data_IF_722380942120
#
_entry.id   IF_722380942120
#
_cell.length_a   1.000
_cell.length_b   1.000
_cell.length_c   1.000
_cell.angle_alpha   90.00
_cell.angle_beta   90.00
_cell.angle_gamma   90.00
#
_symmetry.space_group_name_H-M   'P 1'
#
loop_
_entity.id
_entity.type
_entity.pdbx_description
1 polymer ?
#
# COMPACT_ATOMS: atom_id res chain seq x y z
N UNK A 1 -10.83 16.29 27.52
CA UNK A 1 -10.48 15.84 25.79
C UNK A 1 -11.46 14.94 25.52
N UNK A 2 -12.06 15.74 24.36
CA UNK A 2 -13.36 14.58 23.85
C UNK A 2 -12.60 13.85 22.91
N UNK A 3 -12.30 12.40 22.85
CA UNK A 3 -11.70 11.29 21.97
C UNK A 3 -12.01 11.56 20.77
N UNK A 4 -11.42 11.92 19.38
CA UNK A 4 -12.05 11.88 18.31
C UNK A 4 -12.55 10.83 17.96
N UNK A 5 -13.86 11.27 17.02
CA UNK A 5 -14.82 10.00 16.42
C UNK A 5 -13.96 8.87 15.63
N UNK A 6 -14.72 7.92 16.44
CA UNK A 6 -14.00 6.59 15.53
C UNK A 6 -14.15 6.54 14.14
N UNK A 7 -15.22 6.94 13.97
CA UNK A 7 -15.51 7.38 12.55
C UNK A 7 -15.06 7.93 11.06
N UNK A 8 -14.65 7.36 9.99
CA UNK A 8 -13.37 7.48 8.80
C UNK A 8 -14.46 7.66 8.09
N UNK A 9 -14.04 8.97 7.65
CA UNK A 9 -15.38 9.87 7.13
C UNK A 9 -15.44 9.54 5.90
N UNK A 10 -16.64 9.26 5.45
CA UNK A 10 -17.13 8.68 3.92
C UNK A 10 -16.37 9.43 2.74
N UNK A 11 -15.88 8.67 1.92
CA UNK A 11 -15.48 9.25 0.60
C UNK A 11 -16.47 10.02 -0.36
N UNK A 12 -16.26 11.52 -0.65
CA UNK A 12 -17.39 12.08 -1.38
C UNK A 12 -17.11 12.00 -2.78
N UNK A 13 -17.93 12.19 -3.61
CA UNK A 13 -17.55 12.29 -5.06
C UNK A 13 -16.98 13.19 -5.20
N UNK A 14 -16.78 14.53 -4.96
CA UNK A 14 -15.57 15.71 -5.13
C UNK A 14 -14.49 15.09 -4.93
N UNK A 15 -13.95 14.10 -3.78
CA UNK A 15 -12.98 13.62 -3.80
C UNK A 15 -12.93 12.39 -4.69
N UNK A 16 -13.56 11.69 -5.24
CA UNK A 16 -13.69 10.86 -6.11
C UNK A 16 -13.15 10.96 -7.19
N UNK A 17 -13.64 12.59 -7.85
CA UNK A 17 -13.07 12.95 -8.74
C UNK A 17 -12.02 13.44 -9.51
N UNK A 18 -10.95 13.34 -8.02
CA UNK A 18 -9.86 14.00 -7.79
C UNK A 18 -8.38 12.77 -8.00
N UNK A 19 -9.47 11.98 -7.90
CA UNK A 19 -8.20 10.75 -8.16
C UNK A 19 -7.70 10.42 -9.45
N UNK A 20 -6.61 9.73 -9.73
CA UNK A 20 -6.12 9.15 -10.80
C UNK A 20 -7.28 7.44 -11.08
N UNK A 21 -6.56 7.46 -12.55
CA UNK A 21 -7.47 5.65 -12.35
C UNK A 21 -6.57 4.66 -11.68
N UNK A 22 -6.94 3.99 -11.13
CA UNK A 22 -6.19 2.61 -11.15
C UNK A 22 -5.26 2.02 -11.60
N UNK A 23 -3.79 1.93 -11.24
CA UNK A 23 -3.10 1.46 -12.24
C UNK A 23 -1.82 2.42 -11.80
N UNK A 24 -0.97 2.52 -12.52
CA UNK A 24 0.64 2.57 -12.49
C UNK A 24 0.06 4.40 -12.96
N UNK A 25 0.38 5.26 -11.77
CA UNK A 25 0.94 6.44 -12.27
C UNK A 25 1.43 7.09 -12.88
N UNK A 26 1.57 8.07 -14.54
CA UNK A 26 2.52 8.78 -14.40
C UNK A 26 2.66 10.41 -14.02
N UNK A 27 3.89 10.06 -13.25
CA UNK A 27 4.63 11.30 -12.16
C UNK A 27 5.00 12.03 -12.77
N UNK A 28 5.00 13.42 -12.10
CA UNK A 28 4.81 14.79 -12.75
C UNK A 28 6.45 14.62 -13.22
N UNK A 29 6.85 15.92 -14.13
CA UNK A 29 8.20 16.15 -14.26
C UNK A 29 8.86 16.31 -13.50
N UNK A 30 10.00 15.95 -12.98
CA UNK A 30 10.85 16.34 -11.73
C UNK A 30 11.80 17.43 -11.95
N UNK A 31 11.81 18.38 -11.26
CA UNK A 31 12.83 19.58 -11.28
C UNK A 31 14.32 19.45 -10.62
N UNK A 32 14.92 19.28 -11.88
CA UNK A 32 16.22 18.90 -11.91
C UNK A 32 17.27 20.35 -11.75
N UNK A 33 18.30 20.15 -11.36
CA UNK A 33 19.79 21.83 -11.08
C UNK A 33 20.91 20.42 -10.68
N UNK A 34 21.54 21.62 -10.81
CA UNK A 34 23.27 21.04 -9.67
C UNK A 34 22.89 20.28 -8.84
N UNK A 35 22.23 20.76 -7.59
CA UNK A 35 22.26 20.00 -6.36
C UNK A 35 21.07 18.64 -6.49
N UNK A 36 20.63 18.02 -7.58
CA UNK A 36 19.84 17.07 -7.86
C UNK A 36 18.45 16.85 -8.73
N UNK A 37 17.83 15.83 -8.10
CA UNK A 37 16.53 16.04 -8.29
C UNK A 37 15.42 15.81 -7.16
N UNK A 38 14.30 16.83 -7.67
CA UNK A 38 12.62 16.88 -6.69
C UNK A 38 12.05 16.53 -7.71
N UNK A 39 11.19 14.88 -7.19
CA UNK A 39 10.42 14.33 -7.70
C UNK A 39 8.72 14.90 -6.68
N UNK A 40 7.95 15.75 -7.81
CA UNK A 40 6.73 15.49 -7.03
C UNK A 40 5.79 14.23 -7.12
N UNK A 41 5.32 13.19 -5.58
CA UNK A 41 4.65 12.20 -5.35
C UNK A 41 3.12 12.28 -5.64
N UNK A 42 2.63 12.63 -4.84
CA UNK A 42 1.52 13.56 -4.05
C UNK A 42 1.13 14.52 -3.91
N UNK A 43 0.26 15.14 -4.14
CA UNK A 43 0.03 16.69 -4.11
C UNK A 43 -1.82 16.50 -3.34
N UNK A 44 -2.00 15.37 -2.69
CA UNK A 44 -3.47 15.17 -2.45
C UNK A 44 -3.32 15.20 -0.80
N UNK A 45 -4.33 15.44 -0.02
CA UNK A 45 -4.45 15.73 1.26
C UNK A 45 -4.75 14.01 1.92
N UNK A 46 -3.34 13.57 2.25
CA UNK A 46 -3.20 12.16 2.80
C UNK A 46 -3.09 12.34 4.80
N UNK A 47 -3.46 11.06 5.29
CA UNK A 47 -3.48 11.00 6.41
C UNK A 47 -2.38 9.79 7.06
N UNK A 48 -1.60 9.61 5.83
CA UNK A 48 -0.71 8.73 6.67
C UNK A 48 0.62 8.55 5.41
N UNK A 49 1.99 8.18 5.83
CA UNK A 49 2.95 7.53 5.34
C UNK A 49 3.75 6.82 5.31
N UNK A 50 3.69 5.58 5.21
CA UNK A 50 4.42 4.99 5.31
C UNK A 50 5.69 4.03 4.72
N UNK A 51 7.03 3.90 5.22
CA UNK A 51 8.12 3.11 4.64
C UNK A 51 8.33 1.89 4.91
N UNK A 52 7.85 1.13 3.91
CA UNK A 52 8.18 -0.43 4.27
C UNK A 52 9.23 -1.16 3.20
N UNK A 53 10.00 -1.76 4.36
CA UNK A 53 10.53 -2.95 3.74
C UNK A 53 10.47 -4.23 3.79
N UNK A 54 10.19 -5.27 2.50
CA UNK A 54 9.58 -6.14 2.14
C UNK A 54 10.87 -6.60 1.68
N UNK A 55 11.01 -8.68 2.28
CA UNK A 55 12.03 -9.32 1.84
C UNK A 55 12.07 -10.06 0.51
N UNK A 56 12.33 -10.46 -0.44
CA UNK A 56 12.25 -11.40 -1.05
C UNK A 56 11.29 -12.68 -0.94
N UNK A 57 10.68 -12.85 -1.92
CA UNK A 57 9.47 -14.37 -1.37
C UNK A 57 8.58 -13.82 -0.45
N UNK A 58 8.72 -12.38 -0.26
CA UNK A 58 7.37 -12.31 0.67
C UNK A 58 6.03 -11.37 0.00
N UNK A 59 5.21 -11.59 0.55
CA UNK A 59 3.29 -11.19 0.33
C UNK A 59 3.17 -10.19 1.28
N UNK A 60 2.87 -8.93 0.82
CA UNK A 60 1.79 -7.85 1.65
C UNK A 60 0.55 -7.81 0.55
N UNK A 61 -0.31 -7.73 1.41
CA UNK A 61 -1.53 -7.28 0.90
C UNK A 61 -2.24 -8.79 0.51
N UNK A 62 -3.52 -8.71 0.77
CA UNK A 62 -4.63 -9.78 0.47
C UNK A 62 -5.75 -9.29 0.56
N UNK A 63 -5.77 -8.25 0.44
CA UNK A 63 -7.05 -7.10 0.89
C UNK A 63 -7.60 -5.67 -0.08
N UNK A 64 -9.01 -5.96 0.45
CA UNK A 64 -9.36 -4.37 0.01
C UNK A 64 -9.51 -3.48 1.14
N UNK A 65 -9.80 -1.89 0.80
CA UNK A 65 -10.02 -1.18 1.45
C UNK A 65 -11.40 -0.88 1.19
N UNK A 66 -12.24 -0.26 2.19
CA UNK A 66 -14.09 0.34 1.88
C UNK A 66 -13.91 1.78 1.24
N UNK A 67 -12.43 2.46 2.19
CA UNK A 67 -12.90 3.98 1.93
C UNK A 67 -11.02 4.69 1.97
N UNK A 68 -10.15 3.44 2.59
CA UNK A 68 -9.05 4.17 1.82
C UNK A 68 -8.21 4.07 0.28
N UNK A 69 -7.79 4.96 -0.30
CA UNK A 69 -6.59 4.80 -1.24
C UNK A 69 -5.68 4.72 -1.04
N UNK A 70 -4.66 4.20 -1.68
CA UNK A 70 -3.39 4.18 -1.35
C UNK A 70 -2.47 4.51 -2.83
N UNK A 71 -1.38 5.73 -2.77
CA UNK A 71 -0.39 5.20 -3.53
C UNK A 71 0.99 4.77 -3.09
N UNK A 72 1.50 3.77 -4.01
CA UNK A 72 2.82 3.01 -3.75
C UNK A 72 3.49 2.86 -4.73
N UNK A 73 5.04 4.02 -4.03
CA UNK A 73 6.05 4.25 -4.63
C UNK A 73 6.95 3.47 -4.20
N UNK A 74 7.73 3.02 -5.37
CA UNK A 74 8.91 2.26 -5.40
C UNK A 74 10.26 2.94 -4.88
N UNK A 75 10.64 3.17 -4.16
CA UNK A 75 12.72 3.60 -3.91
C UNK A 75 13.22 2.40 -4.46
N UNK A 76 13.31 1.14 -4.09
CA UNK A 76 13.92 0.28 -4.93
C UNK A 76 13.28 -1.01 -4.84
N UNK A 77 13.95 -1.79 -5.55
CA UNK A 77 13.19 -3.44 -6.08
C UNK A 77 11.91 -3.24 -7.05
N UNK A 78 11.46 -4.35 -7.01
CA UNK A 78 10.08 -4.71 -7.75
C UNK A 78 9.18 -5.09 -6.92
N UNK A 79 7.40 -4.85 -7.33
CA UNK A 79 6.38 -5.35 -6.76
C UNK A 79 5.86 -5.93 -7.93
N UNK A 80 5.55 -7.19 -7.86
CA UNK A 80 4.38 -7.70 -8.34
C UNK A 80 3.03 -7.76 -8.09
N UNK A 81 2.12 -6.66 -8.51
CA UNK A 81 0.94 -6.07 -8.10
C UNK A 81 0.32 -6.83 -8.72
N UNK A 82 -0.70 -7.73 -8.26
CA UNK A 82 -2.08 -8.22 -8.23
C UNK A 82 -3.45 -7.40 -8.00
N UNK A 83 -4.12 -7.11 -8.67
CA UNK A 83 -5.55 -6.60 -8.81
C UNK A 83 -6.70 -6.93 -9.45
N UNK A 84 -7.68 -6.73 -9.28
CA UNK A 84 -9.41 -6.90 -9.29
C UNK A 84 -10.05 -5.80 -9.06
N UNK A 85 -11.18 -5.94 -10.01
CA UNK A 85 -12.72 -4.63 -8.60
C UNK A 85 -13.23 -6.13 -7.97
N UNK A 86 -13.33 -6.01 -6.76
CA UNK A 86 -14.07 -6.68 -5.59
C UNK A 86 -14.98 -7.16 -5.95
N UNK A 87 -15.23 -7.82 -6.03
CA UNK A 87 -16.78 -8.95 -5.79
C UNK A 87 -16.90 -9.19 -7.49
N UNK A 88 -15.92 -8.59 -8.33
CA UNK A 88 -16.19 -9.38 -9.70
C UNK A 88 -16.13 -11.14 -10.49
N UNK A 89 -15.59 -11.83 -9.34
CA UNK A 89 -15.19 -12.79 -9.44
C UNK A 89 -14.46 -13.56 -10.83
N UNK A 90 -13.76 -11.70 -11.12
CA UNK A 90 -12.68 -12.59 -12.74
C UNK A 90 -11.09 -13.14 -11.63
N UNK A 91 -10.04 -13.34 -12.19
CA UNK A 91 -8.88 -13.46 -12.11
C UNK A 91 -8.38 -12.40 -12.06
N UNK A 92 -7.13 -12.16 -10.67
CA UNK A 92 -6.14 -11.10 -10.83
C UNK A 92 -5.43 -10.28 -11.82
N UNK A 93 -5.53 -9.41 -12.28
CA UNK A 93 -4.37 -8.94 -13.30
C UNK A 93 -3.48 -8.51 -13.02
N UNK A 94 -2.18 -8.65 -13.57
CA UNK A 94 -0.94 -8.41 -12.64
C UNK A 94 -0.22 -7.44 -13.24
N UNK A 95 0.30 -6.47 -12.77
CA UNK A 95 1.23 -5.38 -12.67
C UNK A 95 2.62 -5.62 -12.53
N UNK A 96 3.59 -5.47 -13.03
CA UNK A 96 5.10 -4.97 -12.69
C UNK A 96 5.22 -3.48 -11.96
N UNK A 97 5.32 -3.37 -11.12
CA UNK A 97 5.63 -1.66 -10.35
C UNK A 97 7.40 -2.03 -10.10
N UNK A 98 8.35 -1.14 -11.20
CA UNK A 98 9.49 -0.92 -10.32
C UNK A 98 9.61 -0.03 -10.22
N UNK A 99 11.17 0.22 -9.75
CA UNK A 99 11.81 1.07 -9.36
C UNK A 99 11.45 2.68 -9.86
N UNK A 100 11.41 3.78 -9.40
CA UNK A 100 11.04 5.16 -9.43
C UNK A 100 9.33 4.96 -10.20
N UNK A 101 8.38 4.03 -9.90
CA UNK A 101 7.30 3.75 -10.49
C UNK A 101 5.98 3.83 -9.26
N UNK A 102 4.91 4.08 -9.74
CA UNK A 102 4.17 4.49 -8.45
C UNK A 102 3.03 3.62 -8.72
N UNK A 103 2.04 2.99 -8.61
CA UNK A 103 0.60 2.14 -8.46
C UNK A 103 -0.08 3.42 -8.06
N UNK A 104 -1.50 3.35 -8.40
CA UNK A 104 -2.66 3.90 -7.68
C UNK A 104 -3.51 2.82 -7.38
N UNK A 105 -4.56 2.97 -6.01
CA UNK A 105 -5.48 1.67 -5.87
C UNK A 105 -6.22 2.27 -5.22
N UNK A 106 -7.73 2.57 -5.68
CA UNK A 106 -9.04 3.43 -5.21
C UNK A 106 -9.23 2.30 -4.29
N UNK A 107 -10.41 2.68 -3.33
CA UNK A 107 -11.27 1.38 -2.41
C UNK A 107 -12.07 1.04 -3.50
N UNK A 108 -12.28 -0.59 -3.01
CA UNK A 108 -12.72 -1.28 -3.56
C UNK A 108 -12.48 -2.11 -4.60
N UNK A 109 -10.75 -1.87 -4.26
CA UNK A 109 -10.00 -2.80 -5.33
C UNK A 109 -9.40 -4.07 -4.61
N UNK A 110 -9.41 -5.29 -4.77
CA UNK A 110 -8.76 -6.33 -4.59
C UNK A 110 -7.56 -6.03 -4.37
N UNK A 111 -6.53 -5.56 -3.65
CA UNK A 111 -5.27 -6.17 -3.97
C UNK A 111 -3.89 -6.92 -3.27
N UNK A 112 -2.83 -6.63 -3.75
CA UNK A 112 -2.04 -7.91 -3.46
C UNK A 112 -0.77 -8.20 -3.96
N UNK A 113 0.55 -8.04 -3.33
CA UNK A 113 2.04 -7.81 -3.31
C UNK A 113 2.66 -8.85 -3.08
N UNK A 114 3.66 -9.71 -4.31
CA UNK A 114 4.25 -10.30 -4.38
C UNK A 114 5.66 -9.94 -4.72
N UNK A 115 6.92 -9.50 -3.77
CA UNK A 115 8.29 -9.00 -3.78
C UNK A 115 9.26 -10.16 -4.23
N UNK A 116 9.27 -10.06 -5.58
CA UNK A 116 10.79 -11.05 -6.07
C UNK A 116 11.80 -10.82 -5.56
N UNK A 117 12.10 -9.30 -4.96
CA UNK A 117 13.52 -9.04 -4.63
C UNK A 117 13.17 -8.02 -3.61
N UNK A 118 14.34 -8.14 -3.06
CA UNK A 118 14.07 -7.26 -1.89
C UNK A 118 13.75 -5.64 -2.38
N UNK A 119 13.05 -5.40 -1.45
CA UNK A 119 12.13 -3.77 -2.13
C UNK A 119 11.63 -2.94 -1.39
N UNK A 120 12.09 -1.86 -1.41
CA UNK A 120 11.73 -0.77 -0.44
C UNK A 120 10.81 0.29 -0.75
N UNK A 121 9.49 0.22 -0.34
CA UNK A 121 8.40 0.90 -1.00
C UNK A 121 7.96 1.85 0.01
N UNK A 122 7.29 3.55 -0.55
CA UNK A 122 6.50 4.00 0.06
C UNK A 122 4.75 3.82 -0.20
N UNK A 123 3.89 3.62 1.18
CA UNK A 123 2.82 3.71 1.03
C UNK A 123 2.05 4.84 1.44
N UNK A 124 1.14 5.48 0.24
CA UNK A 124 0.79 6.94 1.31
C UNK A 124 -0.91 6.77 0.47
N UNK A 125 -1.35 7.17 1.93
CA UNK A 125 -3.09 6.66 2.24
C UNK A 125 -4.04 8.07 2.89
N UNK A 126 -5.07 7.88 2.38
CA UNK A 126 -6.14 8.62 2.58
C UNK A 126 -6.49 8.83 3.78
N UNK A 127 -6.30 7.24 5.12
CA UNK A 127 -7.15 7.46 6.18
C UNK A 127 -5.19 7.51 6.88
N UNK A 128 -5.82 7.34 8.17
CA UNK A 128 -4.91 7.23 9.17
C UNK A 128 -4.39 5.70 9.30
N UNK A 129 -3.08 5.37 9.87
CA UNK A 129 -2.54 3.99 9.99
C UNK A 129 -3.00 3.45 11.43
N UNK A 130 -3.67 4.05 12.09
CA UNK A 130 -3.79 3.93 13.90
C UNK A 130 -4.23 1.92 13.46
N UNK A 131 -4.38 1.10 14.40
CA UNK A 131 -4.70 0.14 14.26
C UNK A 131 -6.19 -0.60 14.07
N UNK A 132 -6.99 0.65 15.00
CA UNK A 132 -8.57 0.10 15.25
C UNK A 132 -9.04 1.03 13.55
N UNK A 133 -8.98 1.93 13.14
CA UNK A 133 -8.55 2.44 11.67
C UNK A 133 -8.66 1.19 10.50
N UNK A 134 -7.29 1.15 10.38
CA UNK A 134 -6.97 -0.05 9.72
C UNK A 134 -8.15 -1.02 10.01
N UNK A 135 -8.28 -2.06 10.73
CA UNK A 135 -9.35 -2.60 10.86
C UNK A 135 -10.74 -2.36 10.89
N UNK A 136 -11.10 -1.68 10.77
CA UNK A 136 -12.57 -1.47 10.50
C UNK A 136 -12.43 -1.17 8.57
N UNK A 137 -12.02 -0.27 8.48
CA UNK A 137 -11.54 -0.47 6.77
C UNK A 137 -11.29 -1.32 5.99
N UNK A 138 -10.44 -2.16 6.57
CA UNK A 138 -9.88 -3.49 5.30
C UNK A 138 -10.53 -4.26 5.85
N UNK A 139 -10.70 -5.27 4.26
CA UNK A 139 -12.00 -6.50 4.91
C UNK A 139 -10.50 -7.52 3.65
N UNK A 140 -10.33 -8.56 3.81
CA UNK A 140 -9.33 -9.34 3.83
C UNK A 140 -9.77 -10.57 3.11
N UNK A 141 -9.22 -10.97 2.37
CA UNK A 141 -9.65 -11.47 0.67
C UNK A 141 -8.58 -12.15 0.03
N UNK A 142 -9.24 -13.99 -0.25
CA UNK A 142 -8.04 -14.77 -0.33
C UNK A 142 -8.57 -14.95 -2.39
N UNK A 143 -7.26 -14.02 -3.07
CA UNK A 143 -7.50 -13.39 -4.16
C UNK A 143 -6.36 -14.44 -5.57
N UNK A 144 -5.24 -13.59 -4.79
CA UNK A 144 -3.86 -14.04 -5.12
C UNK A 144 -3.68 -15.65 -4.61
N UNK A 145 -2.48 -16.23 -5.45
CA UNK A 145 -2.18 -17.59 -4.82
C UNK A 145 -0.99 -16.62 -4.05
N UNK A 146 -0.75 -17.79 -3.18
CA UNK A 146 0.19 -17.49 -1.65
C UNK A 146 1.33 -18.72 -2.04
N UNK A 147 1.12 -19.96 -2.61
CA UNK A 147 1.77 -21.22 -2.05
C UNK A 147 3.43 -20.63 -2.59
N UNK A 148 4.26 -21.54 -1.71
CA UNK A 148 5.85 -21.21 -2.15
C UNK A 148 6.63 -19.54 -1.10
N UNK A 149 5.64 -18.65 -0.95
CA UNK A 149 5.61 -17.47 -0.53
C UNK A 149 5.24 -16.81 0.75
N UNK A 150 5.99 -16.20 1.59
CA UNK A 150 5.96 -15.98 3.02
C UNK A 150 5.14 -14.75 3.08
N UNK A 151 3.74 -15.47 3.61
CA UNK A 151 2.60 -14.25 3.75
C UNK A 151 2.76 -14.51 5.46
N UNK A 152 2.10 -13.51 6.33
CA UNK A 152 1.40 -12.64 7.72
C UNK A 152 0.54 -13.53 7.44
N UNK A 153 -0.35 -14.28 9.10
CA UNK A 153 -1.37 -14.54 8.85
C UNK A 153 -1.95 -13.89 10.68
N UNK A 154 -3.32 -13.39 10.70
CA UNK A 154 -3.94 -13.41 11.95
C UNK A 154 -3.41 -14.28 13.20
N UNK A 155 -2.61 -13.67 14.14
CA UNK A 155 -1.80 -14.67 15.20
C UNK A 155 -0.84 -14.57 15.29
N UNK A 156 -0.25 -14.14 14.09
CA UNK A 156 1.56 -14.35 14.52
C UNK A 156 2.45 -13.12 14.52
N UNK A 157 3.50 -13.18 15.12
CA UNK A 157 4.13 -12.50 16.21
C UNK A 157 4.24 -10.76 15.42
N UNK A 158 4.17 -10.27 16.16
CA UNK A 158 4.36 -8.72 15.55
C UNK A 158 5.17 -7.91 16.62
N UNK A 159 6.29 -7.69 16.61
CA UNK A 159 6.66 -6.69 17.65
C UNK A 159 6.76 -5.22 16.74
N UNK A 160 6.20 -4.14 18.08
CA UNK A 160 6.23 -3.10 17.67
C UNK A 160 7.16 -2.48 18.68
N UNK A 161 7.42 -2.81 19.74
CA UNK A 161 8.81 -2.84 20.24
C UNK A 161 9.94 -3.30 20.53
N UNK A 162 11.05 -2.44 20.05
CA UNK A 162 12.75 -3.19 20.28
C UNK A 162 12.43 -4.27 21.15
N UNK A 163 12.37 -5.52 20.99
CA UNK A 163 13.07 -6.63 21.76
C UNK A 163 13.47 -7.52 20.62
N UNK A 164 14.15 -6.84 19.50
CA UNK A 164 15.75 -7.78 19.26
C UNK A 164 16.70 -8.12 20.11
N UNK A 165 16.10 -9.20 20.50
CA UNK A 165 17.10 -9.86 21.85
C UNK A 165 18.70 -9.84 21.01
N UNK A 166 19.64 -9.42 21.51
CA UNK A 166 21.23 -9.53 21.43
C UNK A 166 20.90 -11.11 21.61
N UNK A 167 21.32 -12.15 20.06
CA UNK A 167 21.32 -13.36 20.68
C UNK A 167 22.48 -13.30 20.07
N UNK A 168 23.54 -13.43 21.10
CA UNK A 168 25.07 -13.14 21.52
C UNK A 168 25.26 -14.92 20.93
N UNK A 169 26.67 -14.54 20.11
CA UNK A 169 27.94 -15.30 20.76
C UNK A 169 29.20 -14.36 19.71
#
# INVERSE_FOLDING_TARGET
MTKPSSKIPDVTDEERAGWPAHGVVKLEKPFVDVRGKIQPLVDEMMRSAVLIDSKAGSIRANHYHKTDWHYCYVISGQIEYFHRPTGSGKAPELMFINKDEMVFTPPMIDHGMRFPVDTIFLTLSRNPRDQATYEADVVRVEFMPTEGWVSWQPGDIQSRDEKAESVGD
#
